data_IF_202318377377
#
_entry.id   IF_202318377377
#
_cell.length_a   1.000
_cell.length_b   1.000
_cell.length_c   1.000
_cell.angle_alpha   90.00
_cell.angle_beta   90.00
_cell.angle_gamma   90.00
#
_symmetry.space_group_name_H-M   'P 1'
#
loop_
_entity.id
_entity.type
_entity.pdbx_description
1 polymer ?
#
# COMPACT_ATOMS: atom_id res chain seq x y z
N UNK A 1 -0.47 31.94 -23.56
CA UNK A 1 0.07 30.79 -24.35
C UNK A 1 -0.33 29.79 -23.84
N UNK A 2 -0.45 28.22 -24.60
CA UNK A 2 -0.58 27.41 -24.25
C UNK A 2 -0.21 26.87 -22.76
N UNK A 3 -1.26 26.39 -22.22
CA UNK A 3 -0.26 25.68 -20.69
C UNK A 3 -1.44 24.39 -19.95
N UNK A 4 -1.04 23.97 -19.22
CA UNK A 4 -1.79 23.34 -18.24
C UNK A 4 -2.70 24.32 -17.38
N UNK A 5 -3.80 23.59 -17.66
CA UNK A 5 -5.02 24.39 -17.43
C UNK A 5 -6.13 23.97 -15.82
N UNK A 6 -5.58 22.51 -15.61
CA UNK A 6 -6.37 21.90 -14.37
C UNK A 6 -5.46 21.04 -14.45
N UNK A 7 -5.19 20.63 -12.96
CA UNK A 7 -4.60 19.53 -12.40
C UNK A 7 -5.73 18.58 -11.51
N UNK A 8 -5.72 17.44 -12.01
CA UNK A 8 -6.64 16.27 -10.56
C UNK A 8 -5.98 15.26 -9.47
N UNK A 9 -6.35 15.39 -9.09
CA UNK A 9 -5.55 14.35 -8.11
C UNK A 9 -5.88 13.50 -7.22
N UNK A 10 -5.98 12.35 -6.86
CA UNK A 10 -6.84 11.14 -6.27
C UNK A 10 -5.83 10.67 -5.67
N UNK A 11 -5.89 10.34 -4.02
CA UNK A 11 -5.42 9.04 -3.38
C UNK A 11 -6.01 7.97 -2.42
N UNK A 12 -5.30 6.86 -2.87
CA UNK A 12 -5.45 5.72 -1.77
C UNK A 12 -5.09 5.55 -0.51
N UNK A 13 -4.41 6.67 -0.06
CA UNK A 13 -4.19 6.40 1.15
C UNK A 13 -2.04 6.48 0.94
N UNK A 14 -1.81 5.37 0.06
CA UNK A 14 -0.73 4.93 -0.16
C UNK A 14 -0.28 5.84 -1.66
N UNK A 15 -0.86 5.82 -2.26
CA UNK A 15 -0.08 6.41 -3.35
C UNK A 15 -1.17 7.20 -3.96
N UNK A 16 -0.88 8.60 -4.79
CA UNK A 16 -1.61 9.19 -5.45
C UNK A 16 -1.55 9.14 -6.97
N UNK A 17 -2.89 9.35 -8.07
CA UNK A 17 -3.26 9.41 -9.09
C UNK A 17 -2.86 11.05 -9.64
N UNK A 18 -2.45 11.36 -10.58
CA UNK A 18 -2.36 12.67 -11.22
C UNK A 18 -2.58 13.02 -12.58
N UNK A 19 -3.48 13.49 -13.27
CA UNK A 19 -4.00 13.62 -14.54
C UNK A 19 -4.14 15.41 -14.09
N UNK A 20 -3.80 16.09 -16.07
CA UNK A 20 -3.84 17.04 -15.82
C UNK A 20 -4.33 17.95 -17.50
N UNK A 21 -5.11 18.54 -17.64
CA UNK A 21 -5.92 18.56 -18.67
C UNK A 21 -4.46 20.19 -19.56
N UNK A 22 -4.34 20.14 -20.70
CA UNK A 22 -3.38 21.40 -21.53
C UNK A 22 -4.27 22.16 -22.41
N UNK A 23 -4.65 23.16 -22.64
CA UNK A 23 -5.11 24.16 -23.77
C UNK A 23 -4.82 24.26 -24.84
N UNK A 24 -3.29 23.67 -25.49
CA UNK A 24 -2.76 23.58 -26.43
C UNK A 24 -2.01 22.56 -26.55
N UNK A 25 -1.10 23.27 -28.22
CA UNK A 25 0.03 22.27 -27.88
C UNK A 25 1.36 23.58 -27.49
N UNK A 26 1.49 23.00 -26.23
CA UNK A 26 2.82 23.79 -25.71
C UNK A 26 4.37 23.79 -26.58
N UNK A 27 4.82 25.10 -26.82
CA UNK A 27 5.99 24.74 -27.76
C UNK A 27 6.99 24.53 -27.27
N UNK A 28 8.07 23.12 -27.77
CA UNK A 28 8.83 23.48 -26.70
C UNK A 28 9.20 22.74 -25.75
N UNK A 29 7.57 21.69 -25.52
CA UNK A 29 7.70 20.89 -23.99
C UNK A 29 8.32 19.64 -23.91
N UNK A 30 9.44 19.67 -23.19
CA UNK A 30 9.54 18.19 -23.12
C UNK A 30 9.22 17.55 -22.05
N UNK A 31 8.17 17.84 -21.39
CA UNK A 31 6.88 17.27 -20.14
C UNK A 31 6.98 17.96 -19.15
N UNK A 32 6.59 17.64 -17.77
CA UNK A 32 6.29 18.65 -16.76
C UNK A 32 6.56 17.95 -15.68
N UNK A 33 7.16 19.24 -15.21
CA UNK A 33 7.66 19.08 -13.71
C UNK A 33 6.59 18.60 -12.89
N UNK A 34 6.78 17.73 -11.71
CA UNK A 34 5.74 17.31 -10.87
C UNK A 34 6.06 17.97 -9.29
N UNK A 35 5.51 18.97 -8.93
CA UNK A 35 5.89 19.15 -7.26
C UNK A 35 4.78 18.82 -6.07
N UNK A 36 5.11 18.04 -5.25
CA UNK A 36 4.19 17.57 -3.85
C UNK A 36 4.14 19.02 -3.75
N UNK A 37 2.98 19.56 -2.88
CA UNK A 37 3.09 20.67 -2.05
C UNK A 37 2.23 19.87 -0.55
N UNK A 38 2.73 20.44 0.06
CA UNK A 38 2.18 20.40 1.31
C UNK A 38 2.03 21.90 2.16
N UNK A 39 0.65 22.01 2.03
CA UNK A 39 -0.03 23.65 2.35
C UNK A 39 0.10 23.73 3.61
N UNK A 40 0.23 22.91 4.60
CA UNK A 40 0.19 23.00 6.35
C UNK A 40 1.33 23.56 6.72
N UNK A 41 2.28 23.20 5.85
CA UNK A 41 3.71 23.31 6.40
C UNK A 41 4.73 24.37 5.56
N UNK A 42 4.18 24.26 3.97
CA UNK A 42 4.78 24.87 2.78
C UNK A 42 6.00 24.38 2.62
N UNK A 43 5.89 22.90 2.56
CA UNK A 43 7.27 22.11 1.66
C UNK A 43 6.80 22.00 0.64
N UNK A 44 7.97 21.92 -0.37
CA UNK A 44 7.45 21.31 -1.34
C UNK A 44 8.56 20.61 -1.97
N UNK A 45 7.76 19.70 -2.46
CA UNK A 45 8.50 18.36 -2.97
C UNK A 45 8.76 17.64 -4.40
N UNK A 46 9.88 18.21 -5.56
CA UNK A 46 9.51 17.56 -6.66
C UNK A 46 9.72 15.81 -6.52
N UNK A 47 8.95 15.22 -7.35
CA UNK A 47 8.55 13.73 -7.66
C UNK A 47 9.65 13.42 -7.95
N UNK A 48 9.90 12.11 -8.03
CA UNK A 48 11.20 11.51 -8.18
C UNK A 48 10.95 10.82 -9.83
N UNK A 49 12.02 10.89 -10.54
CA UNK A 49 12.07 10.00 -11.58
C UNK A 49 13.85 9.74 -11.85
N UNK A 50 13.36 8.37 -12.93
CA UNK A 50 14.74 7.06 -12.99
C UNK A 50 14.62 7.37 -14.09
N UNK A 51 13.88 7.83 -15.22
CA UNK A 51 14.50 7.60 -16.80
C UNK A 51 15.16 8.52 -17.25
N UNK A 52 15.92 8.68 -18.23
CA UNK A 52 17.13 9.72 -18.41
C UNK A 52 16.33 10.28 -19.73
N UNK A 53 16.48 11.32 -19.98
CA UNK A 53 16.67 11.65 -21.31
C UNK A 53 17.19 10.46 -22.43
N UNK A 54 17.04 10.97 -23.61
CA UNK A 54 17.92 10.37 -24.73
C UNK A 54 19.16 10.74 -24.81
N UNK A 55 20.39 10.05 -24.50
CA UNK A 55 21.90 10.35 -24.68
C UNK A 55 22.29 10.43 -22.87
N UNK A 56 21.07 10.20 -21.91
CA UNK A 56 22.15 10.06 -20.60
C UNK A 56 21.63 8.53 -20.38
N UNK A 57 22.52 8.28 -19.10
CA UNK A 57 22.34 6.81 -18.84
C UNK A 57 22.53 6.69 -17.20
N UNK A 58 21.53 5.74 -16.28
CA UNK A 58 21.07 5.93 -14.56
C UNK A 58 21.31 4.40 -14.56
N UNK A 59 22.76 3.83 -14.86
CA UNK A 59 23.03 2.27 -14.33
C UNK A 59 22.90 2.00 -12.96
N UNK A 60 23.10 3.40 -11.64
CA UNK A 60 22.99 3.13 -10.68
C UNK A 60 21.48 3.32 -10.03
N UNK A 61 20.35 3.35 -10.99
CA UNK A 61 19.35 3.65 -10.35
C UNK A 61 19.04 4.63 -9.43
N UNK A 62 19.90 5.59 -9.12
CA UNK A 62 20.12 6.72 -8.26
C UNK A 62 18.53 7.31 -8.97
N UNK A 63 17.40 8.04 -8.12
CA UNK A 63 16.53 8.80 -8.17
C UNK A 63 17.02 9.97 -8.90
N UNK A 64 16.41 10.65 -9.87
CA UNK A 64 16.29 12.21 -9.72
C UNK A 64 14.89 12.65 -9.38
N UNK A 65 14.61 14.12 -9.74
CA UNK A 65 13.64 14.17 -9.66
C UNK A 65 13.03 14.73 -11.20
N UNK A 66 11.69 15.17 -11.73
CA UNK A 66 11.14 15.77 -12.68
C UNK A 66 11.65 17.17 -12.94
N UNK A 67 12.07 17.75 -12.36
CA UNK A 67 12.77 18.62 -12.58
C UNK A 67 14.02 18.65 -13.34
N UNK A 68 14.66 17.76 -13.33
CA UNK A 68 15.48 16.67 -14.32
C UNK A 68 15.35 15.97 -15.33
N UNK A 69 14.43 15.44 -14.69
CA UNK A 69 13.54 14.13 -15.68
C UNK A 69 12.24 14.42 -15.97
N UNK A 70 11.52 15.00 -16.86
CA UNK A 70 10.03 15.53 -16.80
C UNK A 70 9.39 14.34 -17.09
N UNK A 71 7.95 14.48 -16.98
CA UNK A 71 7.34 13.52 -17.39
C UNK A 71 6.55 13.83 -18.62
N UNK A 72 6.58 12.79 -19.37
CA UNK A 72 6.01 12.68 -20.96
C UNK A 72 4.81 12.32 -21.00
N UNK A 73 3.84 12.62 -20.26
CA UNK A 73 2.98 11.89 -20.17
C UNK A 73 1.72 13.36 -19.81
N UNK A 74 0.64 13.30 -19.89
CA UNK A 74 -0.77 13.81 -18.99
C UNK A 74 -1.14 13.10 -17.86
N UNK A 75 -0.60 12.64 -17.18
CA UNK A 75 -1.00 12.01 -16.17
C UNK A 75 0.68 11.09 -15.33
N UNK A 76 0.43 10.95 -14.26
CA UNK A 76 1.50 10.48 -13.20
C UNK A 76 1.04 9.45 -12.06
N UNK A 77 1.59 8.66 -11.07
CA UNK A 77 1.42 8.40 -9.84
C UNK A 77 2.50 8.85 -9.23
N UNK A 78 2.21 9.13 -8.25
CA UNK A 78 3.35 9.44 -6.85
C UNK A 78 3.58 8.34 -6.23
N UNK A 79 4.13 7.32 -6.23
CA UNK A 79 4.51 6.29 -5.57
C UNK A 79 5.04 6.11 -4.17
N UNK A 80 5.73 7.44 -3.93
CA UNK A 80 6.42 8.67 -2.73
C UNK A 80 5.65 9.44 -2.17
N UNK A 81 4.31 9.08 -2.08
CA UNK A 81 3.41 10.08 -1.66
C UNK A 81 3.22 9.81 0.34
N UNK A 82 2.99 8.56 0.79
CA UNK A 82 3.53 8.14 2.06
C UNK A 82 4.49 7.73 2.22
N UNK A 83 4.99 6.58 0.92
CA UNK A 83 6.37 5.95 1.00
C UNK A 83 7.27 7.01 0.84
N UNK A 84 8.70 6.84 1.82
CA UNK A 84 9.95 7.42 1.68
C UNK A 84 11.01 6.41 0.40
N UNK A 85 11.72 6.85 -0.49
CA UNK A 85 12.11 6.18 -1.30
C UNK A 85 13.46 5.96 -1.15
N UNK A 86 13.74 6.74 0.32
CA UNK A 86 15.44 6.71 0.61
C UNK A 86 15.40 6.28 1.94
N UNK A 87 14.43 5.85 2.73
CA UNK A 87 14.44 4.89 3.89
C UNK A 87 13.37 3.91 4.12
N UNK A 88 13.27 3.32 5.40
CA UNK A 88 12.13 2.18 5.13
C UNK A 88 10.81 2.81 6.22
N UNK A 89 11.04 4.41 6.21
CA UNK A 89 9.89 4.60 6.96
C UNK A 89 9.08 5.17 6.15
N UNK A 90 7.80 4.93 6.62
CA UNK A 90 6.01 5.69 6.22
C UNK A 90 5.94 7.01 6.48
N UNK A 91 5.71 8.17 5.70
CA UNK A 91 5.21 9.55 6.27
C UNK A 91 3.78 9.37 6.72
N UNK A 92 3.66 9.94 7.30
CA UNK A 92 2.51 9.78 7.98
C UNK A 92 0.99 10.08 8.12
N UNK A 93 -0.31 9.39 8.11
CA UNK A 93 -1.47 10.04 7.39
C UNK A 93 -1.77 10.69 8.37
N UNK A 94 -3.10 11.49 7.84
CA UNK A 94 -3.34 13.36 8.20
C UNK A 94 -3.25 14.43 7.56
N UNK A 95 -1.99 14.28 6.57
CA UNK A 95 -2.16 15.58 5.91
C UNK A 95 -2.63 15.64 4.34
N UNK A 96 -2.71 17.44 4.31
CA UNK A 96 -3.24 17.78 3.32
C UNK A 96 -1.84 17.65 2.60
N UNK A 97 -2.27 16.87 1.28
CA UNK A 97 -1.32 17.97 0.15
C UNK A 97 -2.21 18.55 -1.17
N UNK A 98 -1.56 19.26 -1.64
CA UNK A 98 -1.56 19.21 -3.29
C UNK A 98 -0.69 19.14 -4.50
N UNK A 99 -1.06 19.40 -5.17
CA UNK A 99 0.28 18.55 -6.76
C UNK A 99 0.30 20.11 -7.46
N UNK A 100 1.69 20.73 -7.60
CA UNK A 100 1.71 21.19 -9.00
C UNK A 100 2.50 20.73 -9.81
N UNK A 101 1.83 21.02 -11.29
CA UNK A 101 2.22 20.57 -12.35
C UNK A 101 2.85 21.71 -13.51
N UNK A 102 3.72 22.02 -13.65
CA UNK A 102 4.23 22.86 -14.69
C UNK A 102 4.80 22.04 -16.17
N UNK A 103 4.81 23.29 -16.99
CA UNK A 103 5.30 22.38 -18.33
C UNK A 103 6.61 22.88 -18.61
N UNK A 104 7.84 22.14 -19.26
CA UNK A 104 9.18 22.60 -18.80
C UNK A 104 9.57 22.63 -20.37
N UNK A 105 10.66 23.01 -20.36
CA UNK A 105 11.59 22.92 -21.60
C UNK A 105 12.68 23.42 -21.38
N UNK A 106 13.65 23.00 -22.95
CA UNK A 106 15.23 23.56 -23.15
C UNK A 106 15.71 25.05 -21.94
N UNK A 107 16.19 25.37 -21.45
CA UNK A 107 16.61 26.45 -20.30
C UNK A 107 17.14 27.83 -21.83
N UNK A 108 15.97 28.71 -21.88
CA UNK A 108 16.67 29.89 -23.15
C UNK A 108 16.61 31.16 -22.06
N UNK A 109 17.12 32.01 -22.79
CA UNK A 109 17.09 33.46 -22.14
C UNK A 109 16.24 33.69 -22.09
N UNK A 110 15.78 34.15 -20.68
CA UNK A 110 13.95 34.58 -19.62
C UNK A 110 13.19 33.83 -19.34
N UNK A 111 13.96 32.78 -19.56
CA UNK A 111 13.02 31.37 -18.60
C UNK A 111 13.48 31.33 -17.52
N UNK A 112 12.40 31.27 -16.34
CA UNK A 112 12.46 30.95 -15.28
C UNK A 112 13.32 29.44 -14.93
N UNK A 113 14.60 29.44 -14.24
CA UNK A 113 14.97 28.03 -14.17
C UNK A 113 14.19 26.59 -13.30
N UNK A 114 14.05 25.81 -13.67
CA UNK A 114 13.66 24.94 -13.22
C UNK A 114 14.54 24.35 -12.27
N UNK A 115 14.67 24.11 -10.53
CA UNK A 115 15.54 23.89 -9.90
C UNK A 115 15.43 22.29 -9.89
N UNK A 116 17.05 22.01 -9.41
CA UNK A 116 17.40 20.34 -9.54
C UNK A 116 17.78 19.94 -8.15
N UNK A 117 16.47 18.67 -8.30
CA UNK A 117 16.95 18.05 -6.78
C UNK A 117 16.70 16.47 -7.11
N UNK A 118 17.70 15.82 -6.29
CA UNK A 118 18.76 16.02 -5.68
C UNK A 118 20.47 15.88 -6.01
N UNK A 119 20.77 15.98 -5.21
CA UNK A 119 22.95 16.19 -5.93
C UNK A 119 22.59 15.42 -6.73
N UNK A 120 23.92 15.91 -7.39
CA UNK A 120 23.99 15.35 -9.01
C UNK A 120 25.43 14.63 -8.85
N UNK A 121 25.70 14.69 -7.27
CA UNK A 121 26.84 14.24 -7.20
C UNK A 121 26.60 12.80 -6.14
N UNK A 122 26.91 11.43 -6.30
CA UNK A 122 26.06 11.18 -5.20
C UNK A 122 27.57 9.76 -5.02
N UNK A 123 28.02 9.66 -3.79
CA UNK A 123 29.02 8.77 -3.46
C UNK A 123 30.47 9.65 -4.04
N UNK A 124 30.81 10.65 -4.17
CA UNK A 124 32.02 11.75 -4.87
C UNK A 124 31.51 10.71 -6.50
N UNK A 125 30.53 10.89 -7.01
CA UNK A 125 30.33 10.03 -8.69
C UNK A 125 29.04 11.05 -8.97
N UNK A 126 28.88 11.20 -10.50
CA UNK A 126 28.10 11.96 -11.29
C UNK A 126 26.40 10.94 -10.63
N UNK A 127 25.40 11.24 -10.46
CA UNK A 127 24.25 10.40 -10.56
C UNK A 127 24.00 9.73 -11.31
N UNK A 128 24.56 10.23 -13.02
CA UNK A 128 23.97 9.53 -13.70
C UNK A 128 25.08 10.18 -14.96
N UNK A 129 25.09 9.17 -16.20
CA UNK A 129 25.72 9.62 -17.08
C UNK A 129 25.73 10.41 -18.09
N UNK A 130 26.12 11.10 -19.27
CA UNK A 130 25.76 12.00 -20.19
C UNK A 130 25.68 13.28 -19.77
N UNK A 131 25.46 14.59 -20.81
CA UNK A 131 24.94 15.92 -20.77
C UNK A 131 24.03 16.38 -20.03
N UNK A 132 23.95 17.24 -18.73
CA UNK A 132 23.12 17.56 -18.04
C UNK A 132 21.96 18.43 -19.10
N UNK A 133 20.96 18.63 -19.17
CA UNK A 133 20.17 19.67 -20.33
C UNK A 133 19.36 20.53 -18.65
N UNK A 134 19.86 21.83 -18.74
CA UNK A 134 19.14 22.84 -18.15
C UNK A 134 17.95 22.75 -18.78
N UNK A 135 16.76 22.74 -17.54
CA UNK A 135 15.46 23.25 -17.76
C UNK A 135 14.92 24.62 -17.43
N UNK A 136 13.75 25.04 -18.44
CA UNK A 136 13.04 26.22 -17.73
C UNK A 136 12.10 26.21 -17.58
N UNK A 137 10.93 26.92 -17.42
CA UNK A 137 9.50 26.64 -17.09
C UNK A 137 8.66 27.33 -18.42
N UNK A 138 8.59 26.79 -19.30
CA UNK A 138 7.47 27.74 -20.31
C UNK A 138 5.89 28.06 -20.02
N UNK A 139 5.33 27.66 -19.00
CA UNK A 139 3.91 28.17 -18.40
C UNK A 139 4.02 28.23 -16.56
N UNK A 140 3.17 28.50 -16.22
CA UNK A 140 2.59 29.05 -15.13
C UNK A 140 2.17 27.41 -14.66
N UNK A 141 1.66 26.85 -15.23
CA UNK A 141 0.94 25.39 -15.27
C UNK A 141 0.01 25.54 -14.10
N UNK A 142 -0.54 24.59 -12.89
CA UNK A 142 -1.55 24.46 -12.32
C UNK A 142 -1.44 23.77 -11.28
N UNK A 143 -2.34 23.88 -9.88
CA UNK A 143 -2.55 23.10 -8.79
C UNK A 143 -3.57 22.26 -8.77
N UNK A 144 -3.07 21.34 -8.34
CA UNK A 144 -4.49 20.11 -7.73
C UNK A 144 -5.09 21.02 -6.72
N UNK A 145 -6.83 20.83 -6.39
CA UNK A 145 -7.25 21.10 -5.08
C UNK A 145 -6.43 19.85 -4.05
N UNK A 146 -6.42 20.68 -2.79
CA UNK A 146 -5.58 19.95 -1.81
C UNK A 146 -6.63 18.56 -1.63
N UNK A 147 -5.81 17.60 -1.56
CA UNK A 147 -6.41 16.06 -0.97
C UNK A 147 -5.86 15.64 0.27
N UNK A 148 -6.87 15.00 0.83
CA UNK A 148 -6.39 14.43 2.69
C UNK A 148 -5.66 13.00 2.08
N UNK A 149 -4.93 12.89 2.79
CA UNK A 149 -3.95 11.38 3.25
C UNK A 149 -4.74 11.06 4.24
N UNK A 150 -5.35 9.93 3.87
CA UNK A 150 -5.99 8.87 4.99
C UNK A 150 -6.88 7.72 4.41
N UNK A 151 -7.04 6.87 5.08
CA UNK A 151 -7.60 5.56 4.53
C UNK A 151 -9.33 6.14 4.38
N UNK A 152 -9.71 6.56 4.88
CA UNK A 152 -11.39 7.44 4.92
C UNK A 152 -11.84 7.78 3.99
N UNK A 153 -12.74 7.01 3.22
CA UNK A 153 -13.85 7.21 1.83
C UNK A 153 -15.17 7.10 2.48
N UNK A 154 -15.36 8.31 2.82
CA UNK A 154 -16.71 8.43 3.78
C UNK A 154 -17.07 7.22 4.70
N UNK A 155 -17.77 6.23 4.45
CA UNK A 155 -18.03 4.88 5.43
C UNK A 155 -17.77 3.81 4.88
N UNK A 156 -16.47 4.37 4.17
CA UNK A 156 -15.50 2.83 3.19
C UNK A 156 -13.80 3.74 4.22
N UNK A 157 -13.23 2.19 4.99
CA UNK A 157 -11.53 2.31 5.42
C UNK A 157 -11.02 1.49 4.03
N UNK A 158 -9.78 1.94 3.64
CA UNK A 158 -9.11 0.55 2.69
C UNK A 158 -7.82 0.89 3.28
N UNK A 159 -7.31 -0.37 3.20
CA UNK A 159 -5.62 0.00 3.34
C UNK A 159 -4.67 -1.15 2.04
N UNK A 160 -3.96 -0.92 1.99
CA UNK A 160 -2.40 -1.63 0.97
C UNK A 160 -1.66 -2.16 1.26
N UNK A 161 -1.36 -3.25 1.22
CA UNK A 161 0.50 -3.75 1.57
C UNK A 161 0.76 -3.15 0.61
N UNK A 162 2.32 -3.24 0.46
CA UNK A 162 3.17 -2.63 0.18
C UNK A 162 4.14 -4.40 -0.70
N UNK A 163 3.24 -5.21 -0.80
CA UNK A 163 4.03 -6.75 -1.17
C UNK A 163 4.62 -6.20 -2.66
N UNK A 164 5.73 -5.92 -3.16
CA UNK A 164 6.62 -6.30 -4.21
C UNK A 164 8.43 -6.92 -3.55
N UNK A 165 8.46 -8.02 -2.79
CA UNK A 165 9.76 -8.22 -2.52
C UNK A 165 10.99 -7.71 -3.70
N UNK A 166 10.69 -7.89 -4.61
CA UNK A 166 11.49 -7.85 -5.65
C UNK A 166 11.86 -6.14 -6.52
N UNK A 167 11.05 -5.47 -5.78
CA UNK A 167 12.26 -3.88 -6.17
C UNK A 167 13.48 -3.58 -5.59
N UNK A 168 14.09 -3.07 -6.87
CA UNK A 168 15.98 -2.69 -6.64
C UNK A 168 15.92 -2.38 -4.61
N UNK A 169 14.80 -1.38 -4.17
CA UNK A 169 14.83 -0.93 -3.26
C UNK A 169 15.16 -1.79 -1.86
N UNK A 170 13.83 -2.75 -2.13
CA UNK A 170 13.56 -3.53 -1.28
C UNK A 170 14.87 -5.18 -1.06
N UNK A 171 15.55 -5.23 -2.15
CA UNK A 171 16.92 -5.63 -2.51
C UNK A 171 17.85 -4.77 -2.02
N UNK A 172 18.07 -3.49 -1.30
CA UNK A 172 19.18 -2.90 -0.36
C UNK A 172 18.41 -3.10 0.34
N UNK A 173 17.09 -3.06 1.55
CA UNK A 173 16.81 -2.73 2.89
C UNK A 173 16.91 -3.66 3.39
N UNK A 174 16.92 -5.40 2.65
CA UNK A 174 17.21 -6.81 3.14
C UNK A 174 18.65 -6.86 2.89
N UNK A 175 19.73 -6.35 1.70
CA UNK A 175 21.14 -6.42 2.18
C UNK A 175 21.96 -5.76 3.42
N UNK A 176 20.87 -4.65 3.28
CA UNK A 176 21.37 -3.51 4.80
C UNK A 176 20.80 -4.30 6.20
N UNK A 177 20.16 -5.41 6.02
CA UNK A 177 19.27 -6.29 7.39
C UNK A 177 20.35 -7.54 7.17
N UNK A 178 21.19 -7.69 6.19
CA UNK A 178 22.22 -8.77 6.36
C UNK A 178 21.59 -10.06 5.86
N UNK A 179 20.64 -9.81 5.00
CA UNK A 179 19.64 -10.44 3.96
C UNK A 179 19.87 -10.72 2.96
N UNK A 180 20.42 -11.70 2.17
CA UNK A 180 20.74 -11.68 0.69
C UNK A 180 19.27 -12.20 0.16
N UNK A 181 18.67 -11.80 -1.28
CA UNK A 181 18.19 -11.90 -2.10
C UNK A 181 18.52 -13.75 -2.46
N UNK A 182 17.37 -14.50 -2.17
CA UNK A 182 17.35 -16.22 -2.21
C UNK A 182 17.36 -16.48 -1.71
N UNK A 183 17.83 -16.16 -0.04
CA UNK A 183 17.47 -16.36 1.27
C UNK A 183 16.40 -16.84 1.98
N UNK A 184 15.45 -17.46 1.44
CA UNK A 184 14.15 -17.99 1.26
C UNK A 184 13.49 -18.01 2.89
N UNK A 185 14.42 -18.56 3.79
CA UNK A 185 14.36 -18.93 5.78
C UNK A 185 14.35 -17.60 6.10
N UNK A 186 15.90 -17.07 5.77
CA UNK A 186 15.95 -15.52 6.61
C UNK A 186 14.59 -14.55 6.09
N UNK A 187 14.20 -14.47 5.32
CA UNK A 187 13.14 -13.56 4.40
C UNK A 187 12.15 -14.19 5.12
N UNK A 188 11.70 -15.46 5.40
CA UNK A 188 10.64 -15.71 6.06
C UNK A 188 10.61 -15.07 7.73
N UNK A 189 11.80 -15.63 8.15
CA UNK A 189 11.73 -15.03 9.54
C UNK A 189 11.81 -13.50 9.66
N UNK A 190 12.49 -12.91 8.58
CA UNK A 190 12.07 -11.05 8.90
C UNK A 190 10.39 -10.85 9.00
N UNK A 191 9.84 -11.57 7.65
CA UNK A 191 8.80 -11.25 8.13
C UNK A 191 7.65 -11.83 8.98
N UNK A 192 8.03 -12.54 9.38
CA UNK A 192 7.72 -12.84 10.89
C UNK A 192 7.87 -12.22 12.09
N UNK A 193 9.16 -11.46 12.06
CA UNK A 193 9.34 -10.60 13.25
C UNK A 193 8.42 -9.45 13.54
N UNK A 194 7.72 -9.24 14.41
CA UNK A 194 6.89 -7.94 14.34
C UNK A 194 7.60 -6.54 14.60
N UNK A 195 9.27 -6.77 15.56
CA UNK A 195 9.41 -5.64 15.61
C UNK A 195 10.33 -5.29 14.25
N UNK A 196 9.98 -5.99 13.24
CA UNK A 196 11.09 -5.59 11.94
C UNK A 196 10.45 -4.46 10.82
N UNK A 197 10.89 -3.18 11.48
CA UNK A 197 10.62 -2.06 10.29
C UNK A 197 10.50 -2.77 8.83
N UNK A 198 10.94 -4.06 8.73
CA UNK A 198 10.73 -4.56 6.74
C UNK A 198 9.51 -4.94 6.57
N UNK A 199 8.85 -5.66 7.92
CA UNK A 199 8.10 -6.22 8.09
C UNK A 199 6.70 -4.58 7.81
N UNK A 200 7.09 -3.98 9.16
CA UNK A 200 6.30 -2.46 9.07
C UNK A 200 6.10 -1.90 7.80
N UNK A 201 6.80 -1.62 7.42
CA UNK A 201 6.87 -1.46 5.89
C UNK A 201 5.75 -1.97 4.97
N UNK A 202 6.40 -3.40 4.97
CA UNK A 202 5.70 -4.06 3.62
C UNK A 202 3.90 -4.30 4.12
N UNK A 203 3.68 -4.48 5.23
CA UNK A 203 2.12 -4.63 5.24
C UNK A 203 1.32 -3.55 5.50
N UNK A 204 1.86 -2.05 6.04
CA UNK A 204 1.75 -1.02 6.20
C UNK A 204 0.58 -0.74 7.01
N UNK A 205 -0.87 -0.29 6.72
CA UNK A 205 -1.77 -0.32 7.95
C UNK A 205 -2.85 -1.60 7.58
N UNK A 206 -2.30 -2.96 6.64
CA UNK A 206 -3.52 -3.49 6.49
C UNK A 206 -3.83 -4.09 7.81
N UNK A 207 -2.55 -5.02 8.86
CA UNK A 207 -3.23 -5.33 9.92
C UNK A 207 -3.95 -4.63 10.75
N UNK A 208 -3.93 -3.19 10.63
CA UNK A 208 -5.00 -2.58 11.75
C UNK A 208 -6.32 -2.61 11.10
N UNK A 209 -6.45 -2.41 9.79
CA UNK A 209 -7.75 -2.70 9.01
C UNK A 209 -8.35 -4.34 9.51
N UNK A 210 -7.69 -5.23 9.44
CA UNK A 210 -7.77 -6.52 9.31
C UNK A 210 -8.33 -6.96 10.81
N UNK A 211 -7.98 -6.10 11.65
CA UNK A 211 -8.02 -6.42 13.42
C UNK A 211 -9.38 -5.20 13.59
N UNK A 212 -9.46 -4.20 13.60
CA UNK A 212 -10.38 -3.15 14.00
C UNK A 212 -11.27 -3.40 14.21
N UNK A 213 -12.02 -4.77 13.76
CA UNK A 213 -13.95 -4.77 13.96
C UNK A 213 -13.76 -5.98 15.33
N UNK A 214 -12.63 -6.43 15.29
CA UNK A 214 -12.47 -7.11 17.18
C UNK A 214 -12.24 -6.44 17.90
N UNK A 215 -11.08 -5.02 17.36
CA UNK A 215 -11.05 -4.04 18.53
C UNK A 215 -12.20 -3.02 18.96
N UNK A 216 -13.16 -2.79 17.82
CA UNK A 216 -14.69 -2.36 17.84
C UNK A 216 -15.36 -2.73 18.83
N UNK A 217 -15.45 -4.63 18.63
CA UNK A 217 -16.67 -5.02 19.55
C UNK A 217 -15.90 -5.24 20.91
N UNK A 218 -14.96 -5.36 21.24
CA UNK A 218 -14.33 -4.90 22.69
C UNK A 218 -14.66 -3.89 23.30
N UNK A 219 -14.62 -2.83 22.34
CA UNK A 219 -14.63 -1.46 22.91
C UNK A 219 -16.39 -0.94 23.10
N UNK A 220 -16.73 -1.30 22.06
CA UNK A 220 -18.46 -0.71 21.83
C UNK A 220 -19.23 -1.69 22.48
N UNK A 221 -18.99 -3.09 22.67
CA UNK A 221 -19.48 -4.54 22.90
C UNK A 221 -19.94 -5.07 21.30
N UNK A 222 -20.86 -5.88 21.55
CA UNK A 222 -21.18 -7.03 20.16
C UNK A 222 -20.19 -8.20 19.46
N UNK A 223 -20.17 -8.52 18.57
CA UNK A 223 -19.55 -9.96 18.31
C UNK A 223 -19.56 -9.56 16.83
N UNK A 224 -18.13 -10.54 16.47
CA UNK A 224 -17.42 -10.52 15.40
C UNK A 224 -17.53 -12.39 14.75
N UNK A 225 -18.22 -12.28 13.28
CA UNK A 225 -18.13 -13.45 12.27
C UNK A 225 -16.76 -13.38 11.50
N UNK A 226 -15.91 -14.34 12.20
CA UNK A 226 -15.01 -14.15 11.06
C UNK A 226 -14.66 -15.53 9.68
N UNK A 227 -14.50 -15.57 8.58
CA UNK A 227 -14.12 -16.29 7.60
C UNK A 227 -12.81 -15.96 6.87
N UNK A 228 -12.12 -17.04 7.28
CA UNK A 228 -10.39 -17.28 6.44
C UNK A 228 -10.70 -18.13 6.01
N UNK A 229 -9.63 -18.08 4.51
CA UNK A 229 -9.28 -19.22 3.74
C UNK A 229 -7.92 -19.73 3.94
N UNK A 230 -6.99 -18.48 4.57
CA UNK A 230 -5.68 -19.01 5.45
C UNK A 230 -5.35 -18.13 6.45
N UNK A 231 -4.87 -19.08 7.54
CA UNK A 231 -4.28 -17.94 9.24
C UNK A 231 -2.82 -18.89 9.22
N UNK A 232 -2.00 -17.69 9.20
CA UNK A 232 -0.62 -18.27 9.26
C UNK A 232 0.67 -17.14 9.59
N UNK A 233 0.23 -15.94 10.48
CA UNK A 233 0.32 -14.98 11.04
C UNK A 233 0.07 -14.89 12.44
N UNK A 234 1.64 -14.32 13.27
CA UNK A 234 1.55 -14.86 14.63
C UNK A 234 0.34 -13.51 15.53
N UNK A 235 0.61 -12.36 14.74
CA UNK A 235 -0.22 -10.55 15.11
C UNK A 235 -1.40 -11.15 15.37
N UNK A 236 -2.09 -11.69 13.87
CA UNK A 236 -3.27 -11.58 13.34
C UNK A 236 -4.30 -12.74 14.42
N UNK A 237 -2.48 -14.07 14.46
CA UNK A 237 -3.80 -15.32 15.43
C UNK A 237 -3.87 -14.26 16.84
N UNK A 238 -2.89 -13.69 17.18
CA UNK A 238 -3.47 -13.44 18.68
C UNK A 238 -4.29 -12.28 18.81
N UNK A 239 -4.22 -11.56 17.72
CA UNK A 239 -5.56 -10.21 17.48
C UNK A 239 -7.00 -11.38 18.31
N UNK A 240 -6.82 -12.86 16.95
CA UNK A 240 -8.25 -13.51 17.34
C UNK A 240 -7.94 -13.82 18.73
N UNK A 241 -7.08 -14.58 19.24
CA UNK A 241 -7.22 -15.14 20.78
C UNK A 241 -8.13 -13.93 21.65
N UNK A 242 -7.03 -12.75 21.68
CA UNK A 242 -7.21 -11.56 22.41
C UNK A 242 -8.99 -11.14 22.30
N UNK A 243 -9.57 -11.56 21.28
CA UNK A 243 -11.07 -11.44 20.97
C UNK A 243 -12.14 -12.34 21.54
N UNK A 244 -11.24 -13.47 21.67
CA UNK A 244 -11.93 -14.81 21.97
C UNK A 244 -13.26 -14.97 22.26
N UNK A 245 -13.70 -14.08 23.26
CA UNK A 245 -15.43 -13.88 24.19
C UNK A 245 -16.26 -12.97 22.73
N UNK A 246 -15.69 -12.65 21.81
CA UNK A 246 -16.55 -11.58 21.30
C UNK A 246 -16.24 -12.12 19.48
N UNK A 247 -15.56 -13.13 19.29
CA UNK A 247 -15.30 -13.56 17.52
C UNK A 247 -15.48 -15.21 18.22
N UNK A 248 -16.11 -15.67 16.61
CA UNK A 248 -16.50 -16.56 15.94
C UNK A 248 -15.55 -16.94 14.59
N UNK A 249 -15.04 -18.43 14.68
CA UNK A 249 -14.10 -17.94 13.55
C UNK A 249 -14.89 -19.35 12.44
N UNK A 250 -14.76 -19.28 11.47
CA UNK A 250 -14.76 -20.32 10.49
C UNK A 250 -13.36 -20.09 9.76
N UNK A 251 -12.75 -21.31 9.81
CA UNK A 251 -11.19 -21.38 8.84
C UNK A 251 -11.55 -22.25 8.13
N UNK A 252 -11.06 -22.62 7.03
CA UNK A 252 -10.87 -23.34 6.06
C UNK A 252 -9.64 -23.90 6.17
N UNK A 253 -9.29 -25.01 5.27
CA UNK A 253 -7.98 -25.62 5.25
C UNK A 253 -7.03 -24.78 4.24
N UNK A 254 -5.81 -24.89 4.47
CA UNK A 254 -4.66 -24.80 3.47
C UNK A 254 -4.79 -25.55 2.41
N UNK A 255 -4.01 -25.28 1.49
CA UNK A 255 -3.53 -26.17 0.36
C UNK A 255 -2.91 -27.39 0.78
N UNK A 256 -2.87 -28.42 -0.18
CA UNK A 256 -2.26 -29.65 -0.15
C UNK A 256 -0.84 -29.17 -0.28
N UNK A 257 -0.26 -29.70 0.92
CA UNK A 257 1.56 -29.72 0.93
C UNK A 257 2.25 -30.22 -0.14
N UNK A 258 2.83 -29.64 -1.13
CA UNK A 258 3.35 -30.41 -2.15
C UNK A 258 4.31 -31.53 -1.91
N UNK A 259 5.07 -31.39 -0.64
CA UNK A 259 6.13 -32.39 -0.14
C UNK A 259 5.31 -33.62 0.83
N UNK A 260 4.58 -33.41 1.65
CA UNK A 260 4.01 -34.68 2.66
C UNK A 260 2.81 -34.66 1.74
N UNK A 261 2.43 -33.78 1.14
CA UNK A 261 0.85 -34.21 -0.02
C UNK A 261 -0.16 -34.41 1.07
N UNK A 262 0.10 -34.11 2.47
CA UNK A 262 -0.68 -33.44 3.36
C UNK A 262 -1.54 -32.24 3.09
N UNK A 263 -3.36 -32.64 3.72
CA UNK A 263 -3.77 -31.12 3.92
C UNK A 263 -3.72 -30.41 5.16
N UNK A 264 -4.18 -29.20 5.11
CA UNK A 264 -3.85 -28.32 6.01
C UNK A 264 -2.65 -28.09 6.63
N UNK A 265 -1.31 -28.28 6.49
CA UNK A 265 -0.17 -27.90 6.74
C UNK A 265 -0.31 -26.82 7.60
N UNK A 266 -1.07 -25.32 6.53
CA UNK A 266 -0.39 -23.85 7.00
C UNK A 266 -1.53 -23.87 7.80
N UNK A 267 -2.63 -24.26 8.04
CA UNK A 267 -3.74 -23.55 9.21
C UNK A 267 -4.06 -24.46 10.36
N UNK A 268 -3.40 -25.67 10.56
CA UNK A 268 -4.04 -26.81 11.36
C UNK A 268 -2.53 -25.85 12.29
N UNK A 269 -1.74 -25.82 12.75
CA UNK A 269 -0.76 -25.25 14.21
C UNK A 269 -2.13 -23.60 14.47
N UNK A 270 -2.19 -23.19 13.82
CA UNK A 270 -3.28 -21.91 14.46
C UNK A 270 -4.34 -22.58 14.98
N UNK A 271 -4.91 -23.30 13.86
CA UNK A 271 -6.15 -23.81 14.19
C UNK A 271 -6.50 -24.67 15.68
N UNK A 272 -5.30 -24.95 15.97
CA UNK A 272 -4.79 -25.62 17.33
C UNK A 272 -4.61 -24.53 18.23
N UNK A 273 -3.99 -23.64 17.69
CA UNK A 273 -3.94 -22.25 19.18
C UNK A 273 -5.12 -22.07 19.43
N UNK A 274 -6.07 -21.45 18.64
CA UNK A 274 -7.23 -21.05 18.85
C UNK A 274 -8.05 -21.79 19.28
N UNK A 275 -8.05 -23.38 19.24
CA UNK A 275 -8.71 -23.98 19.77
C UNK A 275 -8.35 -24.69 21.43
N UNK A 276 -7.00 -24.00 21.33
CA UNK A 276 -6.80 -24.32 23.02
C UNK A 276 -6.49 -23.26 23.83
N UNK A 277 -6.70 -21.82 23.02
CA UNK A 277 -7.07 -21.09 23.56
C UNK A 277 -8.95 -20.58 24.15
N UNK A 278 -9.94 -21.49 23.59
CA UNK A 278 -10.96 -21.13 23.59
C UNK A 278 -11.41 -20.87 23.01
N UNK A 279 -11.14 -20.22 21.46
CA UNK A 279 -11.69 -19.37 20.51
C UNK A 279 -12.81 -20.32 19.79
N UNK A 280 -14.24 -19.66 19.32
CA UNK A 280 -15.01 -20.65 19.14
C UNK A 280 -14.72 -20.77 17.60
N UNK A 281 -14.10 -22.23 17.04
CA UNK A 281 -14.01 -22.10 15.77
C UNK A 281 -14.62 -23.13 15.13
N UNK A 282 -15.39 -23.18 13.73
CA UNK A 282 -15.29 -24.31 13.01
C UNK A 282 -14.93 -24.50 11.76
N UNK A 283 -14.31 -25.25 11.59
CA UNK A 283 -13.54 -26.08 10.82
C UNK A 283 -14.67 -26.33 9.06
N UNK A 284 -13.80 -25.89 8.28
CA UNK A 284 -14.51 -25.82 6.54
C UNK A 284 -13.52 -26.34 6.06
N UNK A 285 -13.13 -27.59 6.23
CA UNK A 285 -12.13 -28.43 5.26
C UNK A 285 -12.66 -28.90 3.75
N UNK A 286 -12.10 -28.58 2.72
CA UNK A 286 -12.06 -29.14 1.56
C UNK A 286 -10.90 -30.08 1.01
N UNK A 287 -10.96 -30.91 1.41
CA UNK A 287 -10.16 -32.46 1.06
C UNK A 287 -9.95 -32.53 0.03
N UNK A 288 -10.36 -31.76 -0.97
CA UNK A 288 -10.78 -31.58 -3.26
C UNK A 288 -10.30 -30.76 -3.70
N UNK A 289 -10.99 -30.65 -4.74
CA UNK A 289 -10.24 -29.39 -6.21
C UNK A 289 -11.01 -28.41 -5.82
N UNK A 290 -11.84 -28.07 -4.54
CA UNK A 290 -12.31 -26.85 -3.98
C UNK A 290 -11.78 -26.38 -3.17
N UNK A 291 -11.74 -24.75 -2.79
CA UNK A 291 -11.14 -24.16 -1.94
C UNK A 291 -12.16 -22.91 -1.10
N UNK A 292 -12.59 -22.94 0.21
CA UNK A 292 -12.63 -22.06 0.70
C UNK A 292 -12.29 -20.33 0.85
N UNK A 293 -12.13 -20.10 0.03
CA UNK A 293 -11.36 -18.42 0.05
C UNK A 293 -12.42 -17.29 0.12
N UNK A 294 -12.63 -17.62 1.42
CA UNK A 294 -13.10 -16.53 2.33
C UNK A 294 -12.08 -15.71 2.74
N UNK A 295 -12.58 -14.30 3.09
CA UNK A 295 -11.12 -13.38 3.13
C UNK A 295 -12.35 -12.24 4.07
N UNK A 296 -13.06 -12.52 5.05
CA UNK A 296 -13.88 -11.42 5.94
C UNK A 296 -14.56 -11.53 7.22
N UNK A 297 -14.80 -10.04 7.83
CA UNK A 297 -15.12 -10.26 9.27
C UNK A 297 -16.43 -9.60 9.25
N UNK A 298 -17.47 -9.77 9.74
CA UNK A 298 -18.55 -8.96 10.19
C UNK A 298 -18.69 -8.50 11.90
N UNK A 299 -19.03 -7.57 11.55
CA UNK A 299 -19.31 -6.85 13.01
C UNK A 299 -20.56 -6.93 13.09
N UNK A 300 -21.14 -7.33 14.26
CA UNK A 300 -22.81 -7.46 14.76
C UNK A 300 -22.91 -6.57 16.06
N UNK A 301 -23.37 -5.43 16.31
CA UNK A 301 -24.06 -4.74 17.36
C UNK A 301 -24.18 -5.61 18.87
N UNK A 302 -24.41 -5.03 19.54
CA UNK A 302 -24.94 -5.55 21.23
C UNK A 302 -26.31 -6.66 21.22
N UNK A 303 -26.88 -6.32 20.38
CA UNK A 303 -28.47 -6.61 19.31
C UNK A 303 -28.25 -7.49 18.64
N UNK A 304 -26.94 -8.01 18.26
CA UNK A 304 -27.10 -8.63 17.21
C UNK A 304 -27.10 -8.59 15.49
N UNK A 305 -27.29 -7.11 15.46
CA UNK A 305 -27.53 -6.63 14.14
C UNK A 305 -25.87 -6.68 13.43
N UNK A 306 -26.02 -7.22 12.10
CA UNK A 306 -25.25 -6.72 11.33
C UNK A 306 -25.01 -5.32 11.15
N UNK A 307 -23.48 -4.75 11.38
CA UNK A 307 -23.30 -3.13 10.76
C UNK A 307 -22.29 -2.89 10.21
N UNK A 308 -20.82 -3.44 10.31
CA UNK A 308 -20.25 -3.63 9.10
C UNK A 308 -19.06 -4.40 8.58
N UNK A 309 -18.54 -4.42 7.75
CA UNK A 309 -17.99 -5.51 6.79
C UNK A 309 -16.32 -5.51 6.61
N UNK A 310 -15.41 -6.07 7.20
CA UNK A 310 -14.08 -6.26 6.67
C UNK A 310 -14.29 -7.06 5.79
N UNK A 311 -13.61 -6.56 4.43
CA UNK A 311 -13.20 -7.89 3.29
C UNK A 311 -11.70 -7.17 2.50
N UNK A 312 -11.38 -8.49 1.59
CA UNK A 312 -9.98 -7.94 1.03
C UNK A 312 -9.35 -9.17 0.26
N UNK A 313 -8.46 -8.74 -0.64
CA UNK A 313 -7.45 -9.82 -1.56
C UNK A 313 -6.89 -10.56 -0.51
N UNK A 314 -6.42 -10.01 1.21
CA UNK A 314 -5.33 -9.81 1.96
C UNK A 314 -5.45 -11.53 2.76
N UNK A 315 -4.63 -12.89 2.47
CA UNK A 315 -4.67 -13.62 2.97
C UNK A 315 -4.58 -13.44 4.93
N UNK A 316 -4.82 -14.14 6.37
CA UNK A 316 -4.32 -13.68 7.01
C UNK A 316 -3.19 -14.19 7.40
N UNK A 317 -1.60 -14.40 6.38
CA UNK A 317 -0.01 -14.62 6.82
C UNK A 317 0.66 -13.63 6.24
N UNK A 318 1.62 -14.42 7.26
CA UNK A 318 2.58 -13.17 6.98
C UNK A 318 3.15 -12.86 5.27
N UNK A 319 3.12 -13.76 4.42
CA UNK A 319 3.39 -13.83 3.30
C UNK A 319 2.14 -13.17 2.14
N UNK A 320 0.70 -13.27 3.16
CA UNK A 320 -0.59 -12.26 2.64
C UNK A 320 0.08 -10.92 2.73
N UNK A 321 0.48 -10.32 4.23
CA UNK A 321 0.57 -9.23 4.76
C UNK A 321 1.88 -8.26 3.67
N UNK A 322 2.91 -9.20 3.83
CA UNK A 322 3.81 -8.60 3.27
C UNK A 322 4.51 -8.79 1.78
N UNK A 323 4.44 -9.96 1.61
CA UNK A 323 4.48 -10.66 0.64
C UNK A 323 3.84 -10.51 -1.18
N UNK A 324 2.86 -9.95 -1.06
CA UNK A 324 2.12 -9.76 -2.18
C UNK A 324 1.38 -8.58 -2.19
N UNK A 325 0.61 -8.31 -3.59
CA UNK A 325 0.39 -6.33 -3.55
C UNK A 325 -1.22 -7.02 -3.25
N UNK A 326 -1.50 -6.32 -2.08
CA UNK A 326 -3.09 -6.69 -1.42
C UNK A 326 -3.67 -5.78 -0.58
N UNK A 327 -5.07 -5.46 -0.51
CA UNK A 327 -6.05 -5.03 0.01
C UNK A 327 -6.63 -5.39 1.16
N UNK A 328 -7.10 -4.59 2.50
CA UNK A 328 -8.06 -4.88 3.51
C UNK A 328 -8.86 -3.80 3.43
N UNK A 329 -10.41 -3.82 3.61
CA UNK A 329 -11.61 -3.09 3.42
C UNK A 329 -12.03 -2.91 4.56
N UNK A 330 -12.73 -2.27 4.98
CA UNK A 330 -13.96 -2.14 5.91
C UNK A 330 -15.22 -1.01 5.05
N UNK A 331 -16.13 -1.79 5.19
CA UNK A 331 -17.69 -0.56 4.75
C UNK A 331 -18.61 -0.47 6.11
N UNK A 332 -18.80 0.35 6.52
CA UNK A 332 -19.84 0.70 7.59
C UNK A 332 -21.46 0.67 7.23
N UNK A 333 -21.52 -0.12 6.80
CA UNK A 333 -23.18 -0.62 5.85
C UNK A 333 -23.99 -1.90 6.65
N UNK A 334 -24.87 -1.60 6.91
CA UNK A 334 -25.96 -2.47 7.62
C UNK A 334 -26.12 -3.23 6.55
N UNK A 335 -27.07 -2.96 5.38
CA UNK A 335 -27.34 -3.71 4.07
C UNK A 335 -26.33 -4.39 3.64
N UNK A 336 -25.04 -4.25 3.48
CA UNK A 336 -23.89 -5.32 3.07
C UNK A 336 -23.77 -6.08 3.62
N UNK A 337 -23.37 -5.80 5.21
CA UNK A 337 -23.23 -6.54 6.62
C UNK A 337 -24.01 -7.53 6.13
N UNK A 338 -25.46 -7.57 6.37
CA UNK A 338 -26.29 -8.52 6.24
C UNK A 338 -25.94 -9.88 5.38
N UNK A 339 -25.91 -9.31 4.08
CA UNK A 339 -25.75 -10.37 3.14
C UNK A 339 -24.11 -11.29 3.49
N UNK A 340 -23.09 -10.35 4.04
CA UNK A 340 -22.03 -10.92 4.48
C UNK A 340 -22.33 -12.10 6.07
N UNK A 341 -23.84 -11.46 6.28
CA UNK A 341 -23.61 -12.18 7.84
C UNK A 341 -24.02 -13.46 7.35
N UNK A 342 -25.81 -13.49 6.27
CA UNK A 342 -26.42 -14.85 6.10
C UNK A 342 -25.19 -15.63 4.99
N UNK A 343 -24.28 -14.52 4.28
CA UNK A 343 -23.67 -16.10 4.08
C UNK A 343 -22.43 -16.81 5.05
N UNK A 344 -22.30 -15.92 6.01
CA UNK A 344 -21.59 -16.71 7.37
C UNK A 344 -21.92 -18.07 7.66
N UNK A 345 -23.80 -17.18 7.81
CA UNK A 345 -24.70 -18.22 8.67
C UNK A 345 -24.71 -19.92 7.55
N UNK A 346 -24.90 -19.64 6.43
CA UNK A 346 -24.94 -20.51 5.46
C UNK A 346 -23.77 -21.64 5.11
N UNK A 347 -22.32 -20.54 5.83
CA UNK A 347 -21.12 -21.67 5.57
C UNK A 347 -21.36 -22.44 6.94
N UNK A 348 -21.85 -21.76 7.91
CA UNK A 348 -21.58 -22.67 9.04
C UNK A 348 -23.09 -23.79 9.59
N UNK A 349 -23.87 -23.82 9.03
CA UNK A 349 -24.82 -24.29 8.64
C UNK A 349 -24.30 -25.80 8.25
#
# INVERSE_FOLDING_TARGET
MPDVIKVRAATNNEVAFLAWDIDGMIPGCLGFEIVRLYPDTGEERCLAAWVPFKGQRNPRWIPQDTGVWPVQKTFWRDLTMRRRRDSIDLRPEGEMIAYRVRPVGDMKPGLEPVPVCPDQVVDGKPAYAGTPRPLGYLGQGAVSPPIFLGQMFGKARVAFTNGVLSTQWMSRALAEAGIKVGQRDKIRAELQNPASKIRAYLHGDVPDVLTSLMKRAKAEGGTVRLALYELGDDELCDAIVAAKDVVEVILANSGKDDQTKAWDFGNAPFRKRLRDAGVTVTDRLFNNNHIGHNKFAVYRDAQGNPQAVMTGSTNWTSTGICGQSNNAFIRDDPAIAEVFNAYWERMKA
#
